data_IF_872526690248
#
_entry.id   IF_872526690248
#
_cell.length_a   1.000
_cell.length_b   1.000
_cell.length_c   1.000
_cell.angle_alpha   90.00
_cell.angle_beta   90.00
_cell.angle_gamma   90.00
#
_symmetry.space_group_name_H-M   'P 1'
#
loop_
_entity.id
_entity.type
_entity.pdbx_description
1 polymer ?
#
# COMPACT_ATOMS: atom_id res chain seq x y z
N UNK A 1 -3.22 32.66 -29.62
CA UNK A 1 -2.68 31.72 -29.14
C UNK A 1 -2.23 30.25 -28.49
N UNK A 2 -2.51 29.63 -29.04
CA UNK A 2 -2.26 28.14 -28.30
C UNK A 2 -0.78 27.77 -28.46
N UNK A 3 0.08 27.59 -27.27
CA UNK A 3 1.03 27.42 -27.45
C UNK A 3 1.52 26.18 -26.93
N UNK A 4 1.74 25.57 -27.79
CA UNK A 4 1.71 23.51 -27.54
C UNK A 4 3.04 23.79 -27.16
N UNK A 5 3.14 23.67 -25.73
CA UNK A 5 4.57 24.38 -25.19
C UNK A 5 4.81 22.45 -24.84
N UNK A 6 5.81 21.58 -25.00
CA UNK A 6 5.73 20.29 -24.11
C UNK A 6 5.97 20.56 -23.09
N UNK A 7 5.67 19.52 -22.36
CA UNK A 7 5.78 19.33 -20.97
C UNK A 7 7.47 18.85 -20.97
N UNK A 8 8.06 19.19 -19.74
CA UNK A 8 9.79 18.44 -19.94
C UNK A 8 9.65 17.33 -19.20
N UNK A 9 10.36 16.80 -18.93
CA UNK A 9 10.83 15.28 -19.01
C UNK A 9 11.17 15.28 -17.46
N UNK A 10 9.45 14.95 -16.49
CA UNK A 10 9.80 14.53 -15.14
C UNK A 10 9.95 13.22 -14.39
N UNK A 11 9.59 12.12 -14.70
CA UNK A 11 9.57 10.68 -14.37
C UNK A 11 11.17 10.28 -14.76
N UNK A 12 11.18 10.37 -15.90
CA UNK A 12 12.37 9.92 -16.98
C UNK A 12 13.48 10.28 -16.87
N UNK A 13 13.85 11.86 -15.64
CA UNK A 13 14.85 12.03 -16.00
C UNK A 13 15.82 12.30 -14.16
N UNK A 14 14.58 12.50 -13.70
CA UNK A 14 14.70 12.15 -12.47
C UNK A 14 15.08 11.32 -11.61
N UNK A 15 16.48 11.04 -10.91
CA UNK A 15 17.21 10.12 -10.01
C UNK A 15 15.75 9.33 -8.99
N UNK A 16 15.20 7.87 -8.87
CA UNK A 16 14.52 7.76 -7.90
C UNK A 16 15.06 8.12 -6.36
N UNK A 17 14.86 8.61 -5.66
CA UNK A 17 14.71 8.93 -4.22
C UNK A 17 14.35 8.35 -3.17
N UNK A 18 14.91 8.26 -2.05
CA UNK A 18 14.12 7.06 -1.20
C UNK A 18 13.08 8.51 -0.44
N UNK A 19 13.17 9.50 -0.43
CA UNK A 19 11.68 10.12 0.32
C UNK A 19 10.86 10.40 -1.37
N UNK A 20 10.92 10.10 -2.24
CA UNK A 20 9.88 9.95 -3.40
C UNK A 20 9.53 8.20 -3.52
N UNK A 21 10.77 7.35 -3.22
CA UNK A 21 9.79 6.30 -3.55
C UNK A 21 8.95 5.53 -2.66
N UNK A 22 9.39 6.28 -1.46
CA UNK A 22 8.88 5.36 -0.11
C UNK A 22 7.23 5.54 -0.43
N UNK A 23 6.88 7.04 -0.57
CA UNK A 23 5.50 7.16 -0.77
C UNK A 23 4.89 6.88 -2.07
N UNK A 24 5.31 5.90 -2.86
CA UNK A 24 5.04 5.65 -4.04
C UNK A 24 4.66 4.04 -3.36
N UNK A 25 5.46 3.48 -3.33
CA UNK A 25 5.27 2.05 -2.57
C UNK A 25 4.21 1.94 -1.27
N UNK A 26 4.10 2.67 -0.71
CA UNK A 26 2.89 3.12 0.15
C UNK A 26 1.86 2.76 -0.50
N UNK A 27 1.54 3.62 -1.54
CA UNK A 27 -0.06 3.47 -2.21
C UNK A 27 -0.20 2.03 -3.24
N UNK A 28 1.00 1.71 -3.56
CA UNK A 28 0.83 0.51 -4.47
C UNK A 28 0.63 -0.40 -3.34
N UNK A 29 1.23 -0.81 -2.15
CA UNK A 29 0.81 -1.54 -1.12
C UNK A 29 -0.60 -1.66 -0.48
N UNK A 30 -1.13 -0.29 -0.49
CA UNK A 30 -2.35 -0.18 -0.26
C UNK A 30 -3.79 -0.29 -1.60
N UNK A 31 -2.96 -0.08 -2.33
CA UNK A 31 -4.11 -0.38 -3.72
C UNK A 31 -4.32 -1.82 -3.91
N UNK A 32 -3.39 -2.38 -3.70
CA UNK A 32 -2.86 -4.38 -3.83
C UNK A 32 -4.29 -4.76 -2.72
N UNK A 33 -4.23 -4.16 -1.26
CA UNK A 33 -4.68 -4.69 -0.43
C UNK A 33 -6.16 -4.26 -0.20
N UNK A 34 -6.51 -3.38 -0.74
CA UNK A 34 -7.68 -2.47 -1.35
C UNK A 34 -7.90 -3.63 -2.46
N UNK A 35 -7.44 -4.00 -3.50
CA UNK A 35 -8.23 -4.99 -4.62
C UNK A 35 -8.33 -6.36 -3.78
N UNK A 36 -7.15 -7.20 -2.88
CA UNK A 36 -7.59 -8.07 -2.16
C UNK A 36 -8.65 -8.25 -1.51
N UNK A 37 -8.92 -7.20 -0.94
CA UNK A 37 -9.96 -7.47 -0.03
C UNK A 37 -11.67 -7.17 -1.19
N UNK A 38 -11.32 -5.97 -1.54
CA UNK A 38 -12.62 -6.24 -2.67
C UNK A 38 -12.71 -7.27 -3.60
N UNK A 39 -11.78 -8.17 -4.01
CA UNK A 39 -11.77 -9.69 -4.80
C UNK A 39 -11.94 -10.59 -3.77
N UNK A 40 -11.73 -10.67 -2.12
CA UNK A 40 -12.30 -11.62 -1.57
C UNK A 40 -14.03 -12.59 -1.46
N UNK A 41 -14.68 -11.42 -1.81
CA UNK A 41 -15.87 -12.17 -1.91
C UNK A 41 -16.23 -13.12 -3.60
N UNK A 42 -15.37 -12.87 -4.37
CA UNK A 42 -15.47 -13.29 -5.31
C UNK A 42 -15.05 -15.10 -5.20
N UNK A 43 -14.00 -14.34 -5.09
CA UNK A 43 -13.06 -15.99 -4.19
C UNK A 43 -13.48 -16.95 -3.37
N UNK A 44 -14.22 -16.55 -2.42
CA UNK A 44 -15.35 -17.21 -1.51
C UNK A 44 -16.83 -16.72 -1.33
N UNK A 45 -17.45 -17.46 -2.46
CA UNK A 45 -19.07 -16.89 -2.59
C UNK A 45 -20.18 -18.19 -1.03
N UNK A 46 -19.88 -16.94 0.15
CA UNK A 46 -20.51 -17.69 1.44
C UNK A 46 -20.24 -19.21 2.13
N UNK A 47 -19.36 -20.21 1.39
CA UNK A 47 -19.25 -21.18 1.53
C UNK A 47 -17.77 -20.81 2.46
N UNK A 48 -17.72 -20.86 3.54
CA UNK A 48 -16.37 -19.90 3.78
C UNK A 48 -15.19 -20.65 4.15
N UNK A 49 -14.97 -21.98 4.09
CA UNK A 49 -14.12 -22.54 3.76
C UNK A 49 -14.17 -24.08 2.91
N UNK A 50 -14.73 -24.74 2.74
CA UNK A 50 -14.78 -25.71 2.23
C UNK A 50 -14.55 -25.97 0.49
N UNK A 51 -14.21 -24.41 -0.22
CA UNK A 51 -13.72 -24.46 -1.56
C UNK A 51 -12.05 -24.57 -1.25
N UNK A 52 -11.72 -24.00 0.16
CA UNK A 52 -9.80 -24.24 -0.28
C UNK A 52 -9.88 -25.71 0.57
N UNK A 53 -10.75 -26.79 0.76
CA UNK A 53 -10.49 -27.75 0.89
C UNK A 53 -11.00 -28.96 0.44
N UNK A 54 -11.23 -29.04 -0.99
CA UNK A 54 -12.09 -29.64 -2.05
C UNK A 54 -10.72 -30.31 -2.67
N UNK A 55 -10.35 -31.43 -1.71
CA UNK A 55 -9.45 -32.29 -2.22
C UNK A 55 -8.99 -32.47 -4.12
N UNK A 56 -10.23 -32.40 -4.44
CA UNK A 56 -9.98 -32.78 -6.02
C UNK A 56 -9.62 -31.57 -7.28
N UNK A 57 -10.06 -30.20 -5.89
CA UNK A 57 -9.04 -28.85 -6.74
C UNK A 57 -8.17 -29.26 -6.78
N UNK A 58 -7.35 -29.28 -5.51
CA UNK A 58 -5.84 -29.26 -5.46
C UNK A 58 -5.15 -30.53 -6.55
N UNK A 59 -5.94 -31.62 -6.72
CA UNK A 59 -5.55 -32.78 -7.48
C UNK A 59 -5.23 -32.49 -8.72
N UNK A 60 -6.14 -31.46 -9.13
CA UNK A 60 -6.37 -31.13 -10.57
C UNK A 60 -5.23 -30.05 -10.84
N UNK A 61 -4.59 -29.54 -10.14
CA UNK A 61 -3.23 -28.54 -10.50
C UNK A 61 -2.27 -28.09 -9.01
N UNK A 62 -0.97 -29.38 -9.44
CA UNK A 62 -0.30 -29.78 -8.33
C UNK A 62 0.27 -28.00 -7.69
N UNK A 63 0.35 -27.42 -8.98
CA UNK A 63 1.33 -26.06 -8.27
C UNK A 63 0.36 -24.89 -7.79
N UNK A 64 -0.91 -25.25 -7.47
CA UNK A 64 -1.71 -24.01 -6.84
C UNK A 64 -1.69 -24.11 -5.61
N UNK A 65 -1.41 -24.70 -4.35
CA UNK A 65 -1.01 -24.67 -3.30
C UNK A 65 0.40 -23.70 -3.20
N UNK A 66 1.15 -24.01 -3.74
CA UNK A 66 2.45 -23.06 -4.05
C UNK A 66 1.95 -21.68 -4.48
N UNK A 67 1.46 -21.55 -4.98
CA UNK A 67 0.90 -19.87 -5.59
C UNK A 67 0.12 -19.54 -4.46
N UNK A 68 -1.12 -19.98 -4.12
CA UNK A 68 -1.82 -19.92 -2.58
C UNK A 68 -0.70 -18.97 -1.26
N UNK A 69 0.18 -19.82 -1.41
CA UNK A 69 1.46 -19.97 -0.58
C UNK A 69 1.61 -18.67 -0.18
N UNK A 70 2.38 -18.34 -1.83
CA UNK A 70 3.26 -17.31 -1.84
C UNK A 70 2.31 -16.18 -2.28
N UNK A 71 0.98 -15.83 -2.41
CA UNK A 71 0.14 -14.91 -2.58
C UNK A 71 -0.22 -14.63 -1.10
N UNK A 72 -0.35 -15.54 -0.10
CA UNK A 72 -0.39 -15.23 0.99
C UNK A 72 0.69 -14.36 2.13
N UNK A 73 1.86 -15.07 1.75
CA UNK A 73 3.29 -14.31 1.87
C UNK A 73 3.56 -12.91 1.53
N UNK A 74 3.13 -12.80 0.16
CA UNK A 74 3.11 -11.51 -0.38
C UNK A 74 2.34 -10.76 0.13
N UNK A 75 0.46 -11.19 0.70
CA UNK A 75 -0.19 -9.84 1.02
C UNK A 75 -0.32 -9.64 2.61
N UNK A 76 0.73 -10.65 3.19
CA UNK A 76 1.28 -10.35 4.40
C UNK A 76 2.15 -9.52 4.76
N UNK A 77 3.34 -9.51 3.93
CA UNK A 77 4.35 -8.31 3.46
C UNK A 77 3.48 -7.04 3.41
N UNK A 78 2.80 -7.25 2.47
CA UNK A 78 1.77 -5.74 1.91
C UNK A 78 1.62 -5.19 2.94
N UNK A 79 1.01 -5.83 3.91
CA UNK A 79 -0.05 -5.54 5.13
C UNK A 79 1.06 -4.79 6.22
N UNK A 80 2.37 -6.07 5.89
CA UNK A 80 3.21 -5.21 7.42
C UNK A 80 4.01 -4.07 7.01
N UNK A 81 3.91 -3.76 5.36
CA UNK A 81 4.95 -2.55 4.67
C UNK A 81 3.75 -1.29 4.98
N UNK A 82 2.38 -1.65 4.61
CA UNK A 82 1.55 -0.69 4.42
C UNK A 82 1.40 -0.16 6.06
N UNK A 83 1.23 -0.85 6.80
CA UNK A 83 0.89 -0.54 7.94
C UNK A 83 2.01 -0.12 9.06
N UNK A 84 3.11 -0.28 8.72
CA UNK A 84 4.26 0.23 9.43
C UNK A 84 4.59 1.48 8.93
N UNK A 85 4.77 1.76 7.42
CA UNK A 85 4.44 3.42 7.13
C UNK A 85 3.38 4.00 7.05
N UNK A 86 2.27 3.75 7.17
CA UNK A 86 1.23 4.53 8.03
C UNK A 86 1.15 5.07 9.11
N UNK A 87 1.96 4.12 10.00
CA UNK A 87 2.25 4.59 11.61
C UNK A 87 3.25 6.16 11.28
N UNK A 88 4.12 5.40 10.54
CA UNK A 88 5.47 6.82 10.69
C UNK A 88 4.85 8.12 9.83
N UNK A 89 3.83 7.72 9.14
CA UNK A 89 2.85 9.18 8.75
C UNK A 89 2.06 9.73 9.41
N UNK A 90 1.14 9.11 10.57
CA UNK A 90 0.69 9.41 11.74
C UNK A 90 1.53 10.22 12.89
N UNK A 91 2.48 9.15 12.59
CA UNK A 91 3.95 9.80 13.65
C UNK A 91 4.31 11.35 13.47
N UNK A 92 4.90 11.37 12.17
CA UNK A 92 5.18 12.69 11.33
C UNK A 92 3.86 13.91 11.12
N UNK A 93 2.81 13.51 11.48
CA UNK A 93 1.80 14.43 10.98
C UNK A 93 1.42 15.07 12.45
N UNK A 94 1.88 14.28 13.22
CA UNK A 94 1.50 14.44 14.78
C UNK A 94 2.49 15.37 15.36
N UNK A 95 4.19 14.87 14.88
CA UNK A 95 5.45 15.90 15.52
C UNK A 95 5.14 16.90 15.16
N UNK A 96 4.89 17.01 14.03
CA UNK A 96 4.87 18.43 13.12
C UNK A 96 3.63 19.30 13.38
N UNK A 97 2.44 19.09 14.22
CA UNK A 97 1.39 19.86 14.45
C UNK A 97 1.68 20.51 16.04
N UNK A 98 2.63 19.10 16.81
CA UNK A 98 3.06 19.49 17.83
C UNK A 98 4.15 20.84 17.71
N UNK A 99 5.00 20.96 17.08
CA UNK A 99 6.02 21.66 16.56
C UNK A 99 5.31 22.96 16.37
N UNK A 100 4.14 22.87 15.20
CA UNK A 100 3.48 24.30 15.38
C UNK A 100 2.48 24.59 16.62
N UNK A 101 2.06 23.96 17.24
CA UNK A 101 1.22 24.39 18.59
C UNK A 101 2.43 25.26 19.55
N UNK A 102 3.64 24.52 19.73
CA UNK A 102 4.23 25.18 20.09
C UNK A 102 5.19 26.87 20.01
N UNK A 103 5.83 26.66 18.49
CA UNK A 103 5.75 27.86 18.05
C UNK A 103 4.80 28.82 18.03
N UNK A 104 3.58 28.87 18.14
CA UNK A 104 2.54 29.37 18.05
C UNK A 104 2.50 30.14 19.49
N UNK A 105 2.43 29.72 20.49
CA UNK A 105 2.56 29.89 22.19
C UNK A 105 3.82 30.84 22.56
N UNK A 106 5.20 30.48 22.01
CA UNK A 106 5.99 31.06 22.14
C UNK A 106 5.84 32.42 20.87
N UNK A 107 5.32 33.13 20.29
CA UNK A 107 5.04 34.08 19.74
C UNK A 107 3.67 34.44 20.52
N UNK A 108 3.08 34.34 21.32
CA UNK A 108 2.42 34.75 21.65
C UNK A 108 2.96 35.36 23.17
N UNK A 109 3.84 35.03 23.66
CA UNK A 109 4.31 35.43 24.85
C UNK A 109 5.08 36.45 24.44
N UNK A 110 6.15 36.88 23.89
CA UNK A 110 6.35 37.91 23.10
C UNK A 110 6.04 39.24 22.58
#
# INVERSE_FOLDING_TARGET
MLTNRPLPPHLTIYKPQLTSTFPISHRISGAFLATMVLFSPLLCPKMGLISFTYENFYQSSPSLPKFILSAVDLTTLALCYHMSNGVRHLWRDFAVRLTSFFDIYRYSME
#
